data_IF_341586600251
#
_entry.id   IF_341586600251
#
_cell.length_a   1.000
_cell.length_b   1.000
_cell.length_c   1.000
_cell.angle_alpha   90.00
_cell.angle_beta   90.00
_cell.angle_gamma   90.00
#
_symmetry.space_group_name_H-M   'P 1'
#
loop_
_entity.id
_entity.type
_entity.pdbx_description
1 polymer ?
#
# COMPACT_ATOMS: atom_id res chain seq x y z
N UNK A 1 -0.95 6.12 -13.98
CA UNK A 1 -1.31 5.01 -12.68
C UNK A 1 -2.76 4.41 -12.52
N UNK A 2 -2.91 3.29 -13.12
CA UNK A 2 -4.34 2.62 -12.96
C UNK A 2 -5.20 2.63 -11.66
N UNK A 3 -6.33 2.68 -11.27
CA UNK A 3 -7.12 2.74 -10.36
C UNK A 3 -8.07 1.16 -10.56
N UNK A 4 -8.17 0.69 -9.60
CA UNK A 4 -9.68 -0.55 -9.89
C UNK A 4 -10.27 -0.47 -8.11
N UNK A 5 -11.54 -0.32 -8.37
CA UNK A 5 -12.06 0.03 -7.40
C UNK A 5 -12.62 -1.45 -7.25
N UNK A 6 -12.78 -1.65 -5.57
CA UNK A 6 -13.28 -2.78 -5.18
C UNK A 6 -14.00 -2.37 -4.22
N UNK A 7 -14.66 -3.45 -3.39
CA UNK A 7 -15.94 -2.95 -2.65
C UNK A 7 -15.46 -2.45 -1.56
N UNK A 8 -14.34 -2.46 -0.88
CA UNK A 8 -13.67 -2.37 0.43
C UNK A 8 -12.55 -1.56 0.02
N UNK A 9 -11.58 -2.06 -0.66
CA UNK A 9 -10.40 -1.06 -1.04
C UNK A 9 -10.47 -1.11 -2.58
N UNK A 10 -9.30 0.18 -2.74
CA UNK A 10 -9.09 0.62 -3.92
C UNK A 10 -7.50 0.24 -4.36
N UNK A 11 -6.95 -0.22 -5.91
CA UNK A 11 -5.85 -0.72 -6.21
C UNK A 11 -5.26 0.24 -7.00
N UNK A 12 -3.92 0.64 -6.44
CA UNK A 12 -3.09 1.66 -7.48
C UNK A 12 -1.92 1.31 -8.07
N UNK A 13 -2.43 1.13 -9.14
CA UNK A 13 -1.10 0.37 -9.96
C UNK A 13 -0.62 1.43 -10.77
N UNK A 14 1.06 1.21 -10.43
CA UNK A 14 1.50 2.04 -11.18
C UNK A 14 2.04 2.04 -13.03
N UNK A 15 1.30 2.74 -13.67
CA UNK A 15 1.62 2.49 -15.24
C UNK A 15 2.88 3.30 -16.08
N UNK A 16 3.80 3.67 -15.15
CA UNK A 16 4.98 4.50 -15.85
C UNK A 16 6.55 3.79 -15.21
N UNK A 17 7.41 4.23 -15.34
CA UNK A 17 8.70 3.23 -14.97
C UNK A 17 9.62 4.16 -13.64
N UNK A 18 9.09 3.89 -12.44
CA UNK A 18 9.81 4.40 -11.26
C UNK A 18 8.80 4.39 -10.23
N UNK A 19 9.37 3.72 -9.46
CA UNK A 19 8.96 3.49 -7.50
C UNK A 19 8.94 4.76 -6.85
N UNK A 20 9.92 5.78 -7.27
CA UNK A 20 10.58 6.99 -6.71
C UNK A 20 8.76 7.75 -6.65
N UNK A 21 9.17 7.81 -7.97
CA UNK A 21 8.25 9.09 -8.98
C UNK A 21 6.60 8.48 -8.37
N UNK A 22 6.58 7.51 -8.34
CA UNK A 22 5.30 6.95 -8.15
C UNK A 22 4.90 7.21 -6.91
N UNK A 23 5.88 6.87 -5.70
CA UNK A 23 5.48 7.27 -4.36
C UNK A 23 5.13 8.73 -4.10
N UNK A 24 6.45 9.15 -4.76
CA UNK A 24 5.78 10.79 -4.56
C UNK A 24 4.58 11.39 -5.32
N UNK A 25 4.00 10.76 -6.25
CA UNK A 25 2.43 11.01 -7.03
C UNK A 25 1.75 10.46 -5.98
N UNK A 26 1.78 9.42 -5.00
CA UNK A 26 0.71 8.68 -4.48
C UNK A 26 0.83 9.69 -3.21
N UNK A 27 1.99 10.10 -2.66
CA UNK A 27 1.82 11.22 -1.54
C UNK A 27 1.20 12.26 -1.82
N UNK A 28 1.12 12.92 -2.91
CA UNK A 28 0.32 14.13 -3.48
C UNK A 28 -1.30 13.64 -3.74
N UNK A 29 -1.66 12.44 -4.34
CA UNK A 29 -2.79 12.11 -4.98
C UNK A 29 -3.88 11.34 -3.81
N UNK A 30 -3.14 11.20 -3.03
CA UNK A 30 -4.14 10.23 -2.33
C UNK A 30 -4.27 11.36 -0.86
N UNK A 31 -3.92 12.27 -0.22
CA UNK A 31 -4.54 13.19 0.37
C UNK A 31 -5.89 13.93 -0.16
N UNK A 32 -5.84 13.72 -1.55
CA UNK A 32 -7.08 14.50 -2.05
C UNK A 32 -7.84 13.42 -2.77
N UNK A 33 -7.78 12.71 -2.94
CA UNK A 33 -8.78 11.67 -3.63
C UNK A 33 -8.68 10.07 -3.13
N UNK A 34 -8.00 9.64 -1.89
CA UNK A 34 -8.33 7.94 -1.73
C UNK A 34 -7.99 8.36 -0.62
N UNK A 35 -8.29 9.47 0.50
CA UNK A 35 -7.59 9.62 1.86
C UNK A 35 -8.74 8.81 2.36
N UNK A 36 -10.00 8.29 2.44
CA UNK A 36 -10.79 7.67 3.04
C UNK A 36 -10.83 6.05 2.69
N UNK A 37 -10.17 5.57 1.87
CA UNK A 37 -10.35 4.40 1.53
C UNK A 37 -8.88 3.23 1.44
N UNK A 38 -9.27 2.42 2.31
CA UNK A 38 -8.18 1.28 2.06
C UNK A 38 -7.61 0.97 0.92
N UNK A 39 -6.14 0.70 0.84
CA UNK A 39 -5.22 0.89 -0.13
C UNK A 39 -4.30 0.22 -0.24
N UNK A 40 -4.45 -0.75 -1.77
CA UNK A 40 -3.57 -2.05 -2.14
C UNK A 40 -2.56 -0.86 -3.07
N UNK A 41 -1.14 -0.92 -3.06
CA UNK A 41 -0.25 -0.75 -3.98
C UNK A 41 0.61 -1.49 -4.38
N UNK A 42 0.03 -1.61 -6.03
CA UNK A 42 0.52 -2.66 -6.86
C UNK A 42 1.94 -2.40 -7.60
N UNK A 43 2.77 -3.03 -6.54
CA UNK A 43 4.39 -2.64 -7.43
C UNK A 43 4.91 -4.00 -7.55
N UNK A 44 3.76 -5.37 -8.25
CA UNK A 44 4.09 -6.43 -8.85
C UNK A 44 4.96 -6.34 -9.89
N UNK A 45 4.73 -5.63 -10.95
CA UNK A 45 5.90 -5.46 -11.94
C UNK A 45 7.33 -5.29 -11.64
N UNK A 46 7.45 -4.76 -10.32
CA UNK A 46 8.91 -4.10 -9.80
C UNK A 46 9.28 -5.76 -9.43
N UNK A 47 9.96 -6.54 -10.44
CA UNK A 47 10.92 -7.12 -9.77
C UNK A 47 11.83 -7.87 -8.78
N UNK A 48 12.37 -6.35 -8.91
CA UNK A 48 13.04 -5.74 -7.43
C UNK A 48 13.33 -5.16 -7.18
N UNK A 49 12.48 -4.90 -5.78
CA UNK A 49 13.02 -3.43 -5.16
C UNK A 49 13.99 -3.89 -4.18
N UNK A 50 14.28 -2.56 -3.53
CA UNK A 50 15.24 -2.49 -1.94
C UNK A 50 14.02 -1.94 -1.14
N UNK A 51 15.25 -1.77 -0.05
CA UNK A 51 14.54 -1.29 1.27
C UNK A 51 14.17 0.14 0.91
N UNK A 52 15.06 0.89 0.68
CA UNK A 52 14.82 1.68 0.23
C UNK A 52 13.82 2.40 -0.78
N UNK A 53 13.77 1.88 -1.57
CA UNK A 53 12.41 2.22 -2.31
C UNK A 53 11.23 2.03 -1.92
N UNK A 54 11.53 0.39 -0.69
CA UNK A 54 10.04 0.84 0.12
C UNK A 54 9.90 1.82 1.23
N UNK A 55 10.36 2.09 1.66
CA UNK A 55 10.51 3.22 2.62
C UNK A 55 10.30 5.13 1.94
N UNK A 56 9.97 4.69 0.53
CA UNK A 56 9.48 6.07 0.32
C UNK A 56 7.99 6.28 0.62
N UNK A 57 7.11 4.52 0.63
CA UNK A 57 5.81 4.93 1.10
C UNK A 57 5.44 4.97 2.51
N UNK A 58 6.88 5.12 3.26
CA UNK A 58 6.07 4.81 4.92
C UNK A 58 5.86 6.12 5.34
N UNK A 59 6.01 8.06 4.73
CA UNK A 59 5.22 8.71 5.09
C UNK A 59 3.88 8.39 4.62
N UNK A 60 2.98 8.51 3.65
CA UNK A 60 1.51 7.80 2.79
C UNK A 60 1.06 6.68 3.61
N UNK A 61 1.46 5.63 4.13
CA UNK A 61 1.27 4.62 5.18
C UNK A 61 0.68 4.67 6.41
N UNK A 62 2.30 5.61 7.09
CA UNK A 62 1.64 5.92 8.25
C UNK A 62 0.19 7.50 7.92
N UNK A 63 0.35 8.00 6.94
CA UNK A 63 -1.08 8.89 7.30
C UNK A 63 -2.42 8.06 6.56
N UNK A 64 -2.63 7.15 6.30
CA UNK A 64 -3.38 5.99 5.79
C UNK A 64 -3.60 5.78 7.44
N UNK A 65 -2.52 4.99 8.27
CA UNK A 65 -3.31 4.28 9.45
C UNK A 65 -3.06 5.31 9.98
N UNK A 66 -2.95 6.57 10.62
CA UNK A 66 -3.36 7.54 11.18
C UNK A 66 -4.85 7.74 10.97
N UNK A 67 -5.66 7.93 9.65
CA UNK A 67 -6.77 7.83 9.17
C UNK A 67 -7.89 6.96 9.69
N UNK A 68 -7.28 5.67 9.83
CA UNK A 68 -7.77 4.04 10.30
C UNK A 68 -8.22 3.62 8.78
N UNK A 69 -6.96 3.49 8.12
CA UNK A 69 -7.06 3.00 6.50
C UNK A 69 -6.27 2.02 6.42
N UNK A 70 -6.27 1.08 5.83
CA UNK A 70 -5.46 0.27 5.27
C UNK A 70 -4.21 0.52 4.55
N UNK A 71 -3.43 0.23 4.35
CA UNK A 71 -2.08 0.31 3.46
C UNK A 71 -1.13 -0.66 3.09
N UNK A 72 -1.46 -1.31 2.12
CA UNK A 72 -1.07 -2.51 1.73
C UNK A 72 0.15 -2.47 0.56
N UNK A 73 1.50 -2.42 0.52
CA UNK A 73 2.01 -2.75 -0.46
C UNK A 73 1.60 -4.19 -0.91
N UNK A 74 1.90 -4.68 -2.58
CA UNK A 74 2.21 -6.08 -3.10
C UNK A 74 3.23 -5.66 -3.84
N UNK A 75 4.33 -6.51 -3.78
CA UNK A 75 5.57 -6.84 -4.49
C UNK A 75 5.96 -8.39 -3.97
N UNK A 76 5.98 -9.12 -5.15
CA UNK A 76 6.95 -10.29 -5.18
C UNK A 76 8.02 -10.42 -4.40
N UNK A 77 9.07 -9.21 -4.26
CA UNK A 77 10.07 -9.77 -3.69
C UNK A 77 10.43 -9.83 -1.87
N UNK A 78 9.34 -9.85 -1.54
CA UNK A 78 9.32 -10.13 0.19
C UNK A 78 10.19 -10.84 0.96
N UNK A 79 11.71 -11.05 0.63
CA UNK A 79 12.52 -11.43 1.51
C UNK A 79 13.60 -9.78 1.91
N UNK A 80 12.73 -8.52 1.85
CA UNK A 80 13.53 -7.50 2.64
C UNK A 80 13.28 -7.70 3.99
N UNK A 81 14.77 -7.66 4.46
CA UNK A 81 14.60 -7.38 6.34
C UNK A 81 14.94 -5.81 6.15
N UNK A 82 14.09 -5.99 7.61
CA UNK A 82 14.45 -4.64 8.03
C UNK A 82 13.64 -3.69 7.46
N UNK A 83 12.11 -3.50 6.80
CA UNK A 83 11.09 -2.84 6.13
C UNK A 83 10.35 -2.74 7.87
N UNK A 84 9.93 -1.67 8.25
CA UNK A 84 9.33 -1.16 9.07
C UNK A 84 7.77 -1.76 9.14
N UNK A 85 7.41 -2.09 10.55
CA UNK A 85 5.87 -2.88 10.77
C UNK A 85 4.73 -1.75 9.68
N UNK A 86 4.92 -0.38 9.56
CA UNK A 86 4.38 0.58 9.38
C UNK A 86 4.03 0.26 7.40
N UNK A 87 4.55 -0.49 7.11
CA UNK A 87 5.04 -0.40 5.42
C UNK A 87 4.37 -2.03 5.61
N UNK A 88 3.38 -2.08 5.30
CA UNK A 88 2.86 -3.61 5.45
C UNK A 88 3.13 -4.11 3.41
N UNK A 89 3.92 -5.18 3.34
CA UNK A 89 4.32 -5.94 2.30
C UNK A 89 4.24 -7.19 2.03
N UNK A 90 3.18 -7.37 1.12
CA UNK A 90 2.94 -9.01 1.07
C UNK A 90 3.15 -9.28 -0.71
N UNK A 91 3.66 -10.98 -0.96
CA UNK A 91 3.59 -11.14 -2.39
C UNK A 91 2.69 -10.95 -3.37
N UNK A 92 1.13 -10.63 -3.04
CA UNK A 92 0.29 -11.35 -3.76
C UNK A 92 -1.07 -9.85 -3.38
N UNK A 93 -1.30 -9.82 -4.58
CA UNK A 93 -3.20 -9.04 -4.52
C UNK A 93 -4.19 -9.39 -3.42
N UNK A 94 -3.93 -10.91 -3.21
CA UNK A 94 -5.20 -11.59 -2.56
C UNK A 94 -4.83 -11.80 -1.10
N UNK A 95 -2.92 -11.78 -1.03
CA UNK A 95 -2.97 -11.29 0.53
C UNK A 95 -3.19 -10.23 1.04
N UNK A 96 -2.51 -9.30 -0.20
CA UNK A 96 -3.08 -7.76 0.58
C UNK A 96 -4.73 -7.63 0.59
N UNK A 97 -5.58 -8.57 -0.09
CA UNK A 97 -7.18 -8.19 0.40
C UNK A 97 -7.32 -8.77 1.93
N UNK A 98 -6.87 -9.95 1.69
CA UNK A 98 -6.84 -10.41 3.45
C UNK A 98 -6.26 -9.89 4.39
N UNK A 99 -4.77 -9.32 4.41
CA UNK A 99 -5.03 -8.44 5.13
C UNK A 99 -5.74 -6.75 5.64
N UNK A 100 -6.52 -6.42 4.52
CA UNK A 100 -7.36 -5.45 4.67
C UNK A 100 -8.37 -6.29 5.90
N UNK A 101 -8.85 -7.52 5.34
CA UNK A 101 -10.04 -7.77 5.75
C UNK A 101 -9.80 -7.87 7.25
N UNK A 102 -8.70 -8.57 7.32
CA UNK A 102 -8.67 -8.85 8.98
C UNK A 102 -8.03 -7.21 10.04
N UNK A 103 -7.45 -6.52 9.31
CA UNK A 103 -7.74 -5.06 10.23
C UNK A 103 -8.98 -4.14 10.17
N UNK A 104 -9.86 -4.57 9.42
CA UNK A 104 -11.25 -3.68 8.98
C UNK A 104 -11.88 -4.59 10.47
N UNK A 105 -11.88 -5.83 10.40
CA UNK A 105 -12.16 -6.47 11.54
C UNK A 105 -11.46 -6.27 13.19
N UNK A 106 -10.53 -5.92 13.03
CA UNK A 106 -9.75 -5.96 14.41
C UNK A 106 -10.00 -4.24 14.40
N UNK A 107 -10.43 -3.30 14.07
CA UNK A 107 -10.95 -1.83 13.71
C UNK A 107 -12.61 -2.07 14.19
N UNK A 108 -13.53 -3.05 13.91
CA UNK A 108 -14.80 -2.68 14.24
C UNK A 108 -14.72 -3.17 15.35
N UNK A 109 -13.95 -4.07 16.11
CA UNK A 109 -13.88 -4.85 17.52
C UNK A 109 -13.27 -3.52 18.29
N UNK A 110 -12.62 -2.62 18.09
CA UNK A 110 -12.00 -1.28 18.88
C UNK A 110 -10.70 -1.91 19.43
N UNK A 111 -9.55 -2.39 18.26
CA UNK A 111 -8.34 -3.38 18.44
C UNK A 111 -7.26 -2.35 18.12
#
# INVERSE_FOLDING_TARGET
>A
MIVTEKENYTILADEEDGVKSFASFLDFIIPKAHSDKNLVIDLLKYEKLNLEELLYFLPISNQQRAAQKSFVIANKGVHIDGVPEEVMVVPTLGEAKDVIELEEIQRDLGF
#
